data_IF_085637249469
#
_entry.id   IF_085637249469
#
_cell.length_a   1.000
_cell.length_b   1.000
_cell.length_c   1.000
_cell.angle_alpha   90.00
_cell.angle_beta   90.00
_cell.angle_gamma   90.00
#
_symmetry.space_group_name_H-M   'P 1'
#
loop_
_entity.id
_entity.type
_entity.pdbx_description
1 polymer ?
#
# COMPACT_ATOMS: atom_id res chain seq x y z
N UNK A 1 0.83 -12.42 -19.91
CA UNK A 1 0.39 -12.51 -18.74
C UNK A 1 1.22 -11.23 -17.93
N UNK A 2 0.83 -10.66 -17.49
CA UNK A 2 1.12 -9.39 -16.66
C UNK A 2 0.80 -9.51 -15.36
N UNK A 3 2.34 -9.53 -14.15
CA UNK A 3 2.04 -8.95 -12.99
C UNK A 3 2.77 -7.51 -12.63
N UNK A 4 1.96 -7.01 -11.74
CA UNK A 4 2.72 -5.41 -11.16
C UNK A 4 2.73 -5.35 -9.47
N UNK A 5 4.19 -5.44 -9.65
CA UNK A 5 4.49 -5.31 -8.09
C UNK A 5 4.29 -4.04 -7.35
N UNK A 6 3.27 -3.80 -6.35
CA UNK A 6 2.63 -2.43 -5.53
C UNK A 6 3.20 -2.81 -3.92
N UNK A 7 3.47 -1.33 -3.40
CA UNK A 7 3.74 -1.49 -2.01
C UNK A 7 2.89 -0.44 -0.98
N UNK A 8 3.59 -0.04 -0.12
CA UNK A 8 3.19 0.91 0.48
C UNK A 8 3.36 2.38 -0.14
N UNK A 9 4.85 2.39 -0.61
CA UNK A 9 5.28 3.77 -1.40
C UNK A 9 4.85 4.00 -2.55
N UNK A 10 3.66 3.08 -3.41
CA UNK A 10 3.27 3.16 -4.91
C UNK A 10 1.67 4.09 -4.22
N UNK A 11 1.88 5.08 -4.92
CA UNK A 11 0.74 6.14 -5.00
C UNK A 11 0.37 7.30 -6.08
N UNK A 12 -1.13 7.65 -6.01
CA UNK A 12 -1.23 8.75 -7.00
C UNK A 12 -1.48 8.07 -8.14
N UNK A 13 -0.43 8.18 -9.64
CA UNK A 13 -0.67 8.20 -10.73
C UNK A 13 -0.83 6.27 -10.77
N UNK A 14 0.44 5.59 -9.81
CA UNK A 14 0.64 4.52 -9.99
C UNK A 14 -0.82 3.76 -9.30
N UNK A 15 -1.32 4.39 -8.32
CA UNK A 15 -2.55 3.44 -8.20
C UNK A 15 -3.49 3.25 -8.87
N UNK A 16 -3.62 4.09 -9.35
CA UNK A 16 -4.80 4.82 -11.40
C UNK A 16 -4.50 3.60 -11.58
N UNK A 17 -2.87 3.30 -12.48
CA UNK A 17 -2.60 1.88 -13.35
C UNK A 17 -2.71 0.76 -13.04
N UNK A 18 -2.46 0.57 -11.82
CA UNK A 18 -2.63 -0.60 -10.90
C UNK A 18 -4.13 -0.87 -10.73
N UNK A 19 -5.19 0.00 -10.18
CA UNK A 19 -6.80 -0.65 -10.33
C UNK A 19 -7.16 -0.60 -11.68
N UNK A 20 -6.91 0.48 -12.56
CA UNK A 20 -7.63 -0.17 -13.91
C UNK A 20 -6.69 -1.85 -14.32
N UNK A 21 -5.71 -1.83 -14.46
CA UNK A 21 -5.00 -3.63 -14.67
C UNK A 21 -5.92 -4.04 -14.00
N UNK A 22 -5.93 -3.98 -13.03
CA UNK A 22 -6.63 -4.92 -11.85
C UNK A 22 -8.07 -5.35 -12.27
N UNK A 23 -9.16 -3.75 -12.61
CA UNK A 23 -9.95 -3.87 -12.87
C UNK A 23 -10.55 -4.54 -13.96
N UNK A 24 -9.92 -4.35 -15.19
CA UNK A 24 -9.79 -4.58 -16.11
C UNK A 24 -9.30 -6.56 -16.13
N UNK A 25 -9.09 -7.00 -15.09
CA UNK A 25 -8.17 -8.37 -15.23
C UNK A 25 -7.46 -8.01 -16.51
N UNK A 26 -6.44 -7.06 -16.57
CA UNK A 26 -5.15 -7.30 -17.76
C UNK A 26 -3.93 -7.43 -16.91
N UNK A 27 -3.83 -7.45 -15.87
CA UNK A 27 -2.59 -7.82 -14.79
C UNK A 27 -2.93 -8.20 -13.73
N UNK A 28 -1.90 -9.08 -13.20
CA UNK A 28 -2.36 -9.86 -11.53
C UNK A 28 -1.15 -8.61 -11.04
N UNK A 29 -2.10 -8.02 -9.84
CA UNK A 29 -1.51 -7.14 -8.84
C UNK A 29 -0.86 -7.97 -7.82
N UNK A 30 0.23 -7.74 -7.41
CA UNK A 30 0.85 -8.38 -6.16
C UNK A 30 1.77 -7.66 -5.52
N UNK A 31 1.82 -7.73 -4.16
CA UNK A 31 2.67 -6.89 -2.87
C UNK A 31 1.65 -6.41 -2.08
N UNK A 32 2.24 -5.33 -1.63
CA UNK A 32 1.48 -4.71 -0.36
C UNK A 32 0.07 -3.69 -0.68
N UNK A 33 -0.61 -3.46 -0.06
CA UNK A 33 -1.69 -2.30 -0.06
C UNK A 33 -0.91 -1.08 -0.12
N UNK A 34 -1.27 -0.75 -1.33
CA UNK A 34 -0.82 1.28 -1.48
C UNK A 34 -1.38 2.14 -0.74
N UNK A 35 -0.76 2.87 -0.98
CA UNK A 35 -0.78 4.55 -0.10
C UNK A 35 -1.92 5.02 -0.07
N UNK A 36 -3.33 5.00 -1.15
CA UNK A 36 -3.90 5.81 -0.69
C UNK A 36 -4.43 6.95 -0.96
N UNK A 37 -3.46 7.55 -1.91
CA UNK A 37 -3.56 8.89 -2.13
C UNK A 37 -4.41 8.93 -3.50
N UNK A 38 -5.53 9.22 -3.80
CA UNK A 38 -6.73 9.08 -4.40
C UNK A 38 -6.98 10.69 -4.44
N UNK A 39 -6.74 11.57 -4.67
CA UNK A 39 -7.08 13.15 -4.82
C UNK A 39 -6.06 14.05 -5.76
N UNK A 40 -7.14 14.85 -6.45
CA UNK A 40 -6.53 15.96 -6.67
C UNK A 40 -6.28 17.35 -6.85
N UNK A 41 -5.52 17.70 -6.84
CA UNK A 41 -4.86 19.05 -6.54
C UNK A 41 -4.92 20.19 -7.57
N UNK A 42 -5.30 21.36 -7.24
CA UNK A 42 -5.11 22.25 -8.49
C UNK A 42 -4.67 23.82 -7.64
N UNK A 43 -3.80 24.11 -8.09
CA UNK A 43 -3.32 25.51 -7.67
C UNK A 43 -3.61 26.85 -8.18
N UNK A 44 -4.63 27.25 -7.32
CA UNK A 44 -5.37 28.83 -7.81
C UNK A 44 -4.27 30.16 -7.45
N UNK A 45 -3.48 31.06 -8.56
CA UNK A 45 -3.09 32.49 -8.03
C UNK A 45 -3.92 33.41 -7.54
N UNK A 46 -3.87 33.59 -6.32
CA UNK A 46 -4.45 35.11 -5.40
C UNK A 46 -4.06 36.15 -5.31
N UNK A 47 -2.61 36.23 -6.62
CA UNK A 47 -2.28 37.38 -6.57
C UNK A 47 -0.32 37.07 -7.35
N UNK A 48 0.78 38.11 -7.11
CA UNK A 48 1.94 37.37 -8.26
C UNK A 48 2.59 36.55 -7.11
N UNK A 49 2.62 36.42 -6.05
CA UNK A 49 3.50 35.36 -4.83
C UNK A 49 2.64 34.17 -3.87
N UNK A 50 1.31 34.20 -4.48
CA UNK A 50 0.37 33.66 -3.53
C UNK A 50 -0.36 32.88 -4.34
N UNK A 51 -0.36 31.83 -3.62
CA UNK A 51 -1.33 30.84 -4.17
C UNK A 51 -2.60 29.74 -3.26
N UNK A 52 -3.67 29.09 -3.67
CA UNK A 52 -4.38 28.57 -2.72
C UNK A 52 -4.16 26.62 -3.31
N UNK A 53 -3.51 25.96 -2.89
CA UNK A 53 -3.76 24.51 -3.24
C UNK A 53 -5.28 24.05 -2.84
N UNK A 54 -6.10 23.06 -3.53
CA UNK A 54 -6.91 23.31 -2.98
C UNK A 54 -7.07 21.94 -4.09
N UNK A 55 -7.97 20.62 -3.06
CA UNK A 55 -8.63 19.80 -3.68
C UNK A 55 -9.59 19.69 -4.35
N UNK A 56 -9.57 19.16 -5.49
CA UNK A 56 -10.80 19.83 -6.79
C UNK A 56 -11.28 18.15 -6.98
N UNK A 57 -10.96 17.64 -6.97
CA UNK A 57 -11.38 15.29 -7.91
C UNK A 57 -10.71 15.13 -6.91
N UNK A 58 -11.34 13.38 -6.89
CA UNK A 58 -10.82 12.42 -6.11
C UNK A 58 -11.13 11.83 -7.46
N UNK A 59 -9.83 10.39 -7.46
CA UNK A 59 -9.70 9.14 -8.13
C UNK A 59 -10.54 8.20 -7.62
N UNK A 60 -10.98 7.85 -8.49
CA UNK A 60 -11.64 6.05 -8.24
C UNK A 60 -11.25 5.29 -9.47
N UNK A 61 -11.45 3.90 -9.56
CA UNK A 61 -11.11 2.78 -10.35
C UNK A 61 -12.20 2.51 -10.94
N UNK A 62 -11.91 2.04 -12.38
CA UNK A 62 -13.09 1.76 -13.15
C UNK A 62 -14.07 1.18 -12.98
N UNK A 63 -14.28 0.43 -11.60
CA UNK A 63 -15.13 -0.31 -10.56
C UNK A 63 -16.27 0.40 -9.68
N UNK A 64 -15.22 1.67 -9.62
CA UNK A 64 -16.09 2.31 -8.78
C UNK A 64 -15.96 2.38 -7.42
N UNK A 65 -14.61 1.76 -7.43
CA UNK A 65 -13.75 1.94 -6.01
C UNK A 65 -12.61 2.86 -5.44
N UNK A 66 -13.01 3.74 -4.56
CA UNK A 66 -12.48 5.03 -3.65
C UNK A 66 -10.76 4.42 -4.01
N UNK A 67 -9.79 5.17 -4.40
CA UNK A 67 -8.16 4.93 -3.97
C UNK A 67 -7.95 6.27 -2.84
N UNK A 68 -8.97 6.94 -2.54
CA UNK A 68 -8.44 8.34 -1.06
C UNK A 68 -8.48 7.00 -0.07
N UNK A 69 -7.48 6.48 0.80
CA UNK A 69 -7.66 6.74 2.09
C UNK A 69 -7.20 5.14 2.00
N UNK A 70 -7.82 4.44 0.99
CA UNK A 70 -8.15 3.25 0.95
C UNK A 70 -6.69 2.25 0.14
N UNK A 71 -6.58 3.35 -1.00
CA UNK A 71 -5.50 2.89 -1.95
C UNK A 71 -5.96 1.12 -2.70
N UNK A 72 -5.32 0.59 -3.56
CA UNK A 72 -4.96 -0.97 -4.05
C UNK A 72 -5.21 -2.02 -3.19
N UNK A 73 -5.69 -2.88 -3.38
CA UNK A 73 -4.91 -3.79 -2.35
C UNK A 73 -4.90 -4.88 -3.58
N UNK A 74 -3.67 -5.89 -3.44
CA UNK A 74 -3.06 -6.45 -4.41
C UNK A 74 -4.43 -7.67 -4.44
N UNK A 75 -4.20 -8.49 -5.80
CA UNK A 75 -4.71 -9.86 -5.41
C UNK A 75 -4.16 -10.70 -5.42
N UNK A 76 -2.67 -10.23 -4.87
CA UNK A 76 -2.04 -11.51 -4.16
C UNK A 76 -0.77 -10.64 -3.42
N UNK A 77 -1.64 -10.85 -1.72
CA UNK A 77 -0.64 -9.69 -0.79
C UNK A 77 0.85 -10.71 -0.84
N UNK A 78 2.05 -10.46 -0.82
CA UNK A 78 3.73 -10.50 -0.71
C UNK A 78 4.40 -10.01 -0.11
N UNK A 79 4.82 -10.55 1.13
CA UNK A 79 5.68 -9.85 1.72
C UNK A 79 7.16 -9.51 1.50
N UNK A 80 7.70 -8.35 1.93
CA UNK A 80 9.22 -8.43 1.54
C UNK A 80 10.35 -9.32 1.74
N UNK A 81 9.85 -10.72 2.54
CA UNK A 81 10.74 -11.19 2.45
C UNK A 81 9.92 -12.64 3.15
N UNK A 82 10.54 -14.52 2.40
CA UNK A 82 10.25 -15.18 2.83
C UNK A 82 9.41 -15.20 4.74
N UNK A 83 9.99 -14.24 5.60
CA UNK A 83 9.56 -14.18 6.96
C UNK A 83 8.54 -13.48 7.16
N UNK A 84 8.74 -12.55 6.18
CA UNK A 84 7.18 -11.60 6.84
C UNK A 84 7.76 -9.92 6.27
N UNK A 85 7.11 -8.79 6.57
CA UNK A 85 7.80 -7.91 6.44
C UNK A 85 7.87 -6.84 7.58
N UNK A 86 8.59 -7.18 8.13
CA UNK A 86 8.97 -6.50 9.36
C UNK A 86 8.59 -5.24 9.83
N UNK A 87 8.80 -4.12 8.28
CA UNK A 87 9.11 -2.85 8.17
C UNK A 87 7.56 -2.52 7.82
N UNK A 88 6.57 -3.49 7.40
CA UNK A 88 5.74 -3.18 6.79
C UNK A 88 4.46 -2.33 7.82
N UNK A 89 4.25 -2.53 9.17
CA UNK A 89 3.68 -1.86 9.96
C UNK A 89 3.86 -0.70 9.94
N UNK A 90 5.01 0.18 9.97
CA UNK A 90 5.93 1.43 9.57
C UNK A 90 5.36 2.19 8.78
N UNK A 91 4.69 1.84 7.47
CA UNK A 91 4.43 2.39 6.79
C UNK A 91 3.38 3.52 6.80
N UNK A 92 3.84 4.58 6.83
CA UNK A 92 2.42 5.38 6.48
C UNK A 92 1.25 4.87 5.41
N UNK A 93 0.47 5.63 5.75
CA UNK A 93 -0.22 5.30 4.49
C UNK A 93 -1.36 6.23 4.53
N UNK A 94 -2.24 7.23 3.60
CA UNK A 94 -2.70 8.04 3.21
C UNK A 94 -3.86 7.81 4.60
N UNK A 95 -4.68 7.04 4.79
CA UNK A 95 -4.84 6.84 6.18
C UNK A 95 -4.89 7.17 7.46
N UNK A 96 -3.57 6.95 7.61
CA UNK A 96 -2.97 7.02 8.84
C UNK A 96 -2.42 8.37 9.24
N UNK A 97 -1.98 9.28 8.23
CA UNK A 97 -2.31 10.75 8.50
C UNK A 97 -3.50 11.83 9.17
N UNK A 98 -2.65 12.74 10.02
CA UNK A 98 -3.66 13.32 11.10
C UNK A 98 -4.30 14.40 9.94
N UNK A 99 -5.83 14.26 9.35
CA UNK A 99 -6.42 15.48 9.18
C UNK A 99 -6.84 14.82 7.31
N UNK A 100 -6.28 13.30 7.00
CA UNK A 100 -6.70 12.68 5.93
C UNK A 100 -7.94 13.15 5.07
N UNK A 101 -8.04 13.43 4.32
CA UNK A 101 -9.45 13.15 3.95
C UNK A 101 -9.86 11.59 3.44
N UNK A 102 -10.81 11.20 3.97
CA UNK A 102 -11.83 9.97 4.16
C UNK A 102 -11.83 10.18 2.59
N UNK A 103 -12.53 8.32 2.53
CA UNK A 103 -12.18 7.73 1.15
C UNK A 103 -14.15 7.95 0.56
N UNK A 104 -15.06 8.25 1.70
CA UNK A 104 -16.06 8.59 1.62
C UNK A 104 -17.22 7.23 1.06
N UNK A 105 -16.58 6.39 1.35
CA UNK A 105 -16.90 5.16 0.97
C UNK A 105 -16.91 4.38 2.15
N UNK A 106 -17.81 3.99 3.25
CA UNK A 106 -17.80 3.36 4.26
C UNK A 106 -17.34 4.18 6.02
N UNK A 107 -17.58 3.35 7.05
CA UNK A 107 -17.10 3.93 8.01
C UNK A 107 -15.08 3.95 7.85
N UNK A 108 -14.63 4.56 8.65
CA UNK A 108 -12.83 4.71 8.60
C UNK A 108 -12.97 4.98 10.16
N UNK A 109 -12.57 3.29 10.34
CA UNK A 109 -12.49 3.04 11.87
C UNK A 109 -10.64 3.28 12.03
N UNK A 110 -10.08 3.50 12.96
CA UNK A 110 -8.85 3.83 13.24
C UNK A 110 -8.92 2.11 14.27
N UNK A 111 -8.10 0.86 13.36
CA UNK A 111 -7.79 -0.22 13.78
C UNK A 111 -6.90 -0.15 15.10
N UNK A 112 -7.40 -0.54 16.15
CA UNK A 112 -6.40 -0.69 17.17
C UNK A 112 -5.76 -1.15 17.45
N UNK A 113 -5.52 -2.63 16.52
CA UNK A 113 -4.90 -3.76 16.54
C UNK A 113 -3.73 -3.71 15.31
N UNK A 114 -4.11 -2.32 14.54
CA UNK A 114 -2.75 -2.34 13.45
C UNK A 114 -2.09 -0.83 14.18
N UNK A 115 -2.37 0.12 15.27
CA UNK A 115 -1.67 0.89 16.28
C UNK A 115 -0.88 0.34 17.02
N UNK A 116 -0.79 -1.04 17.31
CA UNK A 116 -0.40 -2.31 18.63
C UNK A 116 0.58 -2.98 17.36
N UNK A 117 0.05 -3.31 16.35
CA UNK A 117 1.14 -3.79 15.39
C UNK A 117 2.38 -2.92 14.94
N UNK A 118 2.16 -1.53 14.77
CA UNK A 118 3.12 -0.30 14.29
C UNK A 118 3.71 -0.77 15.62
N UNK A 119 3.24 -0.34 16.69
CA UNK A 119 4.29 -0.38 18.12
C UNK A 119 5.30 -1.05 18.71
N UNK A 120 4.84 -2.48 18.07
CA UNK A 120 5.75 -3.70 18.20
C UNK A 120 6.38 -3.78 16.85
N UNK A 121 6.32 -3.30 15.60
CA UNK A 121 7.10 -3.13 14.64
C UNK A 121 8.17 -1.96 15.26
N UNK A 122 7.80 -0.72 15.44
CA UNK A 122 8.85 0.52 15.73
C UNK A 122 9.81 -0.19 17.35
N UNK A 123 9.17 -1.35 18.07
CA UNK A 123 9.59 -2.09 18.97
C UNK A 123 10.80 -2.55 18.50
N UNK A 124 11.17 -3.55 17.56
CA UNK A 124 11.41 -4.40 16.98
C UNK A 124 12.58 -3.64 15.84
N UNK A 125 12.18 -2.35 15.19
CA UNK A 125 13.27 -1.94 14.39
C UNK A 125 14.06 -1.30 15.36
N UNK A 126 13.72 -0.76 16.35
CA UNK A 126 14.51 -0.13 17.52
C UNK A 126 15.52 -1.41 17.71
N UNK A 127 15.44 -2.20 17.94
CA UNK A 127 15.96 -3.56 18.62
C UNK A 127 17.39 -3.97 17.06
N UNK A 128 16.43 -3.98 16.06
CA UNK A 128 17.28 -4.11 14.95
C UNK A 128 18.35 -3.03 14.27
N UNK A 129 17.73 -1.66 15.41
CA UNK A 129 18.86 -0.49 14.69
C UNK A 129 20.19 -0.82 15.77
N UNK A 130 20.55 -1.54 16.61
CA UNK A 130 21.11 -1.75 17.48
C UNK A 130 22.20 -2.65 17.27
N UNK A 131 21.54 -3.81 16.28
CA UNK A 131 22.20 -4.73 15.56
C UNK A 131 23.55 -3.96 14.54
N UNK A 132 25.16 -4.44 14.56
CA UNK A 132 25.78 -3.69 13.58
C UNK A 132 24.91 -3.87 11.98
N UNK A 133 25.59 -3.13 10.97
CA UNK A 133 24.94 -2.84 9.93
C UNK A 133 25.00 -3.78 9.00
N UNK A 134 26.21 -5.23 9.62
CA UNK A 134 26.26 -6.37 8.27
C UNK A 134 25.28 -7.32 8.91
N UNK A 135 24.08 -7.22 10.05
CA UNK A 135 23.14 -7.64 10.01
C UNK A 135 21.57 -6.82 10.41
N UNK A 136 21.35 -6.04 9.54
CA UNK A 136 20.24 -5.30 9.48
C UNK A 136 19.62 -6.02 7.85
N UNK A 137 18.79 -6.73 8.18
CA UNK A 137 18.25 -7.43 7.18
C UNK A 137 17.37 -6.61 6.37
N UNK A 138 17.63 -5.39 5.51
CA UNK A 138 17.37 -4.52 4.40
C UNK A 138 16.72 -5.32 3.83
N UNK A 139 15.29 -5.37 2.41
CA UNK A 139 14.87 -5.63 1.57
C UNK A 139 15.86 -5.24 0.39
N UNK A 140 16.28 -5.98 -0.32
CA UNK A 140 17.29 -5.61 -1.63
C UNK A 140 15.83 -5.87 -2.48
N UNK A 141 15.72 -5.08 -3.83
CA UNK A 141 15.05 -4.88 -4.52
C UNK A 141 15.73 -5.17 -5.55
N UNK A 142 15.36 -5.74 -6.89
CA UNK A 142 15.72 -6.00 -8.08
C UNK A 142 17.18 -6.75 -7.90
N UNK A 143 17.47 -7.68 -6.83
CA UNK A 143 19.00 -8.61 -7.02
C UNK A 143 18.03 -10.16 -7.48
N UNK A 144 18.30 -11.12 -7.43
CA UNK A 144 18.23 -12.29 -7.24
C UNK A 144 17.25 -13.18 -6.47
N UNK A 145 17.80 -12.32 -4.96
CA UNK A 145 17.08 -12.27 -3.67
C UNK A 145 15.91 -11.66 -3.38
N UNK A 146 14.97 -10.89 -4.37
CA UNK A 146 14.10 -10.29 -4.43
C UNK A 146 12.75 -10.53 -4.02
N UNK A 147 12.40 -11.45 -2.86
CA UNK A 147 11.53 -12.04 -2.78
C UNK A 147 9.98 -11.80 -3.26
N UNK A 148 9.71 -10.22 -3.51
CA UNK A 148 8.42 -9.88 -4.44
C UNK A 148 8.68 -10.53 -5.63
N UNK A 149 9.72 -10.43 -6.17
CA UNK A 149 10.41 -10.15 -7.69
C UNK A 149 10.68 -11.82 -8.02
N UNK A 150 11.02 -12.60 -6.87
CA UNK A 150 10.81 -14.05 -7.28
C UNK A 150 9.04 -14.94 -7.22
N UNK A 151 8.55 -13.99 -6.46
CA UNK A 151 7.00 -14.75 -6.53
C UNK A 151 6.12 -13.96 -7.80
N UNK A 152 6.63 -12.85 -8.04
CA UNK A 152 6.07 -12.55 -9.60
C UNK A 152 6.25 -13.49 -10.64
N UNK A 153 7.37 -14.29 -10.82
CA UNK A 153 8.55 -14.98 -11.35
C UNK A 153 7.39 -16.14 -11.33
N UNK A 154 7.70 -16.31 -10.40
CA UNK A 154 6.76 -17.59 -9.77
C UNK A 154 4.74 -17.57 -10.63
N UNK A 155 4.61 -16.50 -10.13
CA UNK A 155 3.19 -16.57 -11.10
C UNK A 155 2.87 -16.50 -12.35
N UNK A 156 3.82 -15.42 -13.22
CA UNK A 156 4.34 -15.90 -14.32
C UNK A 156 4.27 -17.27 -14.81
N UNK A 157 5.18 -17.93 -14.07
CA UNK A 157 5.41 -19.47 -14.81
C UNK A 157 4.13 -20.41 -14.77
N UNK A 158 3.27 -20.14 -13.62
CA UNK A 158 2.33 -20.74 -13.02
C UNK A 158 2.67 -21.91 -12.05
N UNK A 159 3.64 -21.54 -11.33
CA UNK A 159 4.43 -21.76 -9.92
C UNK A 159 3.71 -21.75 -8.75
N UNK A 160 3.64 -22.17 -7.58
CA UNK A 160 3.20 -21.67 -6.27
C UNK A 160 3.77 -20.69 -5.75
N UNK A 161 2.74 -19.66 -5.42
CA UNK A 161 3.07 -18.46 -5.13
C UNK A 161 3.03 -18.46 -3.36
N UNK A 162 3.97 -18.07 -2.99
CA UNK A 162 3.81 -17.66 -0.95
C UNK A 162 3.36 -16.81 -1.01
N UNK A 163 2.17 -16.78 -0.26
CA UNK A 163 1.36 -15.77 0.18
C UNK A 163 1.93 -15.02 1.14
N UNK A 164 1.15 -13.33 1.62
CA UNK A 164 1.98 -12.68 2.76
C UNK A 164 1.32 -14.11 3.82
N UNK A 165 1.90 -14.01 5.09
CA UNK A 165 1.60 -14.53 6.30
C UNK A 165 1.45 -13.35 7.24
N UNK A 166 1.97 -12.20 7.02
CA UNK A 166 2.09 -10.60 7.91
C UNK A 166 0.70 -9.98 7.41
N UNK A 167 0.46 -9.37 6.05
CA UNK A 167 -0.15 -8.95 6.19
C UNK A 167 -2.08 -10.03 5.42
N UNK A 168 -2.68 -8.86 6.73
CA UNK A 168 -4.32 -9.30 6.12
C UNK A 168 -5.16 -8.00 5.73
N UNK A 169 -6.10 -8.21 5.16
CA UNK A 169 -6.79 -7.00 4.42
C UNK A 169 -7.53 -6.39 5.57
N UNK A 170 -7.25 -5.43 5.81
CA UNK A 170 -8.37 -4.73 6.51
C UNK A 170 -10.03 -5.20 6.26
N UNK A 171 -10.44 -5.64 6.77
CA UNK A 171 -11.87 -6.39 6.87
C UNK A 171 -12.86 -5.27 6.87
N UNK A 172 -13.68 -4.33 5.79
CA UNK A 172 -14.71 -3.30 6.13
C UNK A 172 -15.37 -3.98 7.48
N UNK A 173 -15.81 -2.90 8.62
CA UNK A 173 -16.79 -3.38 9.29
C UNK A 173 -17.97 -3.42 8.61
N UNK A 174 -18.28 -5.44 8.88
CA UNK A 174 -19.77 -5.11 8.74
C UNK A 174 -21.11 -4.09 9.24
N UNK A 175 -21.44 -3.13 8.36
CA UNK A 175 -22.86 -2.71 8.75
C UNK A 175 -23.95 -3.95 9.55
N UNK A 176 -23.89 -3.97 10.76
CA UNK A 176 -25.16 -4.38 11.62
C UNK A 176 -26.12 -3.69 11.02
N UNK A 177 -27.27 -4.27 10.14
CA UNK A 177 -28.87 -3.49 9.85
C UNK A 177 -29.60 -3.95 11.24
#
# INVERSE_FOLDING_TARGET
>A
PLVVLVNEGSASASEIVAGALQDHKRGTIMGSQTFGKGSVQTVRPLGPDTGLKITTARYYTPSGTSIQARGIIPNVLVDETAEGSPYAALRTREADLEKHLASGQGPESKNPEREKARDEARKRLEEEAKKPPQDRKVPEFGTPEDFPLMQALAQLKGAPVLVSKTQVERKEEKKEN
#
